data_IF_254222182301
#
_entry.id   IF_254222182301
#
_cell.length_a   1.000
_cell.length_b   1.000
_cell.length_c   1.000
_cell.angle_alpha   90.00
_cell.angle_beta   90.00
_cell.angle_gamma   90.00
#
_symmetry.space_group_name_H-M   'P 1'
#
loop_
_entity.id
_entity.type
_entity.pdbx_description
1 polymer ?
#
# COMPACT_ATOMS: atom_id res chain seq x y z
N UNK A 1 5.87 5.72 -14.26
CA UNK A 1 4.66 4.77 -13.78
C UNK A 1 4.10 5.64 -12.70
N UNK A 2 2.78 5.71 -12.55
CA UNK A 2 2.28 6.53 -11.44
C UNK A 2 2.20 5.54 -10.25
N UNK A 3 1.95 5.86 -8.94
CA UNK A 3 1.97 5.16 -7.58
C UNK A 3 0.50 5.07 -7.31
N UNK A 4 0.42 3.93 -6.49
CA UNK A 4 -1.20 3.72 -5.83
C UNK A 4 -1.74 4.55 -5.35
N UNK A 5 -2.64 4.78 -4.56
CA UNK A 5 -3.83 5.62 -3.72
C UNK A 5 -4.93 4.88 -3.24
N UNK A 6 -5.42 5.77 -2.56
CA UNK A 6 -6.98 5.13 -1.61
C UNK A 6 -7.95 5.82 -2.18
N UNK A 7 -9.24 5.74 -3.19
CA UNK A 7 -9.97 6.48 -3.64
C UNK A 7 -11.94 6.00 -2.82
N UNK A 8 -12.21 7.10 -1.81
CA UNK A 8 -13.67 6.91 -1.52
C UNK A 8 -14.78 6.55 -2.87
N UNK A 9 -15.88 5.90 -2.43
CA UNK A 9 -16.63 5.38 -3.26
C UNK A 9 -18.14 5.43 -2.52
N UNK A 10 -18.88 6.41 -3.38
CA UNK A 10 -20.45 5.96 -2.05
C UNK A 10 -20.70 5.22 -2.18
N UNK A 11 -21.45 4.59 -1.04
CA UNK A 11 -22.35 3.06 -1.01
C UNK A 11 -23.18 2.94 -2.21
N UNK A 12 -23.73 4.10 -2.77
CA UNK A 12 -24.91 3.99 -3.87
C UNK A 12 -23.62 3.77 -5.36
N UNK A 13 -22.63 3.79 -5.40
CA UNK A 13 -21.57 3.42 -6.30
C UNK A 13 -21.37 5.11 -7.47
N UNK A 14 -20.91 5.09 -8.30
CA UNK A 14 -20.44 6.05 -9.08
C UNK A 14 -19.10 6.18 -9.28
N UNK A 15 -18.36 7.64 -9.66
CA UNK A 15 -17.05 8.19 -9.68
C UNK A 15 -16.45 7.75 -8.60
N UNK A 16 -15.17 6.83 -8.28
CA UNK A 16 -14.76 7.07 -7.25
C UNK A 16 -13.95 9.10 -7.51
N UNK A 17 -13.39 8.89 -6.13
CA UNK A 17 -12.61 10.44 -5.98
C UNK A 17 -11.72 9.93 -4.77
N UNK A 18 -10.45 10.58 -5.21
CA UNK A 18 -9.39 10.10 -4.91
C UNK A 18 -9.11 10.82 -3.20
N UNK A 19 -8.59 10.53 -2.48
CA UNK A 19 -8.68 11.02 -1.27
C UNK A 19 -7.10 10.74 -0.19
N UNK A 20 -6.21 9.65 -0.88
CA UNK A 20 -4.98 10.27 -1.12
C UNK A 20 -4.17 9.39 -2.37
N UNK A 21 -2.94 10.26 -3.22
CA UNK A 21 -2.06 9.68 -3.75
C UNK A 21 -0.51 9.57 -3.23
N UNK A 22 0.13 8.38 -4.16
CA UNK A 22 1.20 7.83 -3.59
C UNK A 22 1.94 8.60 -4.80
N UNK A 23 3.38 9.16 -4.56
CA UNK A 23 3.92 9.68 -5.16
C UNK A 23 4.62 8.57 -6.42
N UNK A 24 4.49 8.94 -7.45
CA UNK A 24 5.30 7.66 -8.62
C UNK A 24 6.74 7.20 -8.08
N UNK A 25 7.35 7.45 -7.14
CA UNK A 25 8.41 6.52 -6.80
C UNK A 25 7.68 5.49 -5.53
N UNK A 26 6.90 5.40 -5.92
CA UNK A 26 6.45 4.86 -4.53
C UNK A 26 5.93 3.07 -5.15
N UNK A 27 5.91 3.29 -6.78
CA UNK A 27 5.67 2.31 -7.15
C UNK A 27 5.97 0.95 -7.16
N UNK A 28 7.72 1.03 -7.25
CA UNK A 28 8.42 0.60 -6.79
C UNK A 28 9.00 -0.50 -5.31
N UNK A 29 8.46 -0.02 -4.72
CA UNK A 29 8.04 -0.32 -3.26
C UNK A 29 6.29 -1.14 -3.04
N UNK A 30 5.59 -0.38 -3.73
CA UNK A 30 4.11 -0.84 -3.82
C UNK A 30 3.93 -2.34 -4.38
N UNK A 31 4.72 -2.34 -5.49
CA UNK A 31 5.26 -3.80 -6.13
C UNK A 31 5.39 -5.15 -5.46
N UNK A 32 6.31 -4.83 -4.43
CA UNK A 32 7.61 -5.28 -3.52
C UNK A 32 6.04 -6.36 -2.68
N UNK A 33 5.24 -5.70 -2.24
CA UNK A 33 4.09 -6.29 -1.12
C UNK A 33 3.32 -7.25 -2.04
N UNK A 34 3.10 -8.57 -1.69
CA UNK A 34 2.31 -9.87 -2.26
C UNK A 34 1.77 -10.02 -1.17
N UNK A 35 0.00 -10.47 -1.39
CA UNK A 35 -1.02 -10.72 -0.44
C UNK A 35 -1.10 -9.36 0.64
N UNK A 36 -1.45 -8.55 0.30
CA UNK A 36 -0.97 -7.04 0.85
C UNK A 36 -2.32 -6.73 1.18
N UNK A 37 -1.92 -6.46 2.80
CA UNK A 37 -3.12 -5.53 4.01
C UNK A 37 -3.20 -4.20 3.54
N UNK A 38 -4.29 -3.47 3.46
CA UNK A 38 -4.21 -2.08 3.16
C UNK A 38 -5.30 -1.55 4.49
N UNK A 39 -4.99 -1.05 5.03
CA UNK A 39 -5.43 0.19 6.02
C UNK A 39 -5.67 1.37 6.02
N UNK A 40 -6.57 2.47 5.92
CA UNK A 40 -6.61 3.70 6.06
C UNK A 40 -7.53 4.23 6.98
N UNK A 41 -6.60 5.18 7.43
CA UNK A 41 -7.25 6.41 8.61
C UNK A 41 -6.59 7.31 8.74
N UNK A 42 -7.29 8.29 8.93
CA UNK A 42 -7.20 9.85 8.82
C UNK A 42 -6.18 10.89 8.02
N UNK A 43 -6.66 10.22 6.38
CA UNK A 43 -5.36 10.59 5.80
C UNK A 43 -3.80 9.89 5.73
N UNK A 44 -4.30 8.84 6.51
CA UNK A 44 -2.99 7.76 5.58
C UNK A 44 -3.42 6.31 5.33
N UNK A 45 -2.22 5.85 4.51
CA UNK A 45 -2.38 4.42 3.76
C UNK A 45 -1.32 3.83 4.38
N UNK A 46 -1.73 2.52 5.43
CA UNK A 46 -0.80 1.66 5.71
C UNK A 46 -0.92 0.56 4.78
N UNK A 47 -0.07 0.04 3.94
CA UNK A 47 0.47 -1.05 3.25
C UNK A 47 1.20 -2.04 3.74
N UNK A 48 0.63 -3.09 3.89
CA UNK A 48 1.64 -4.49 4.88
C UNK A 48 2.00 -5.63 3.80
N UNK A 49 2.71 -6.42 4.60
CA UNK A 49 2.50 -8.06 3.63
C UNK A 49 1.86 -8.56 4.42
N UNK A 50 0.80 -9.28 4.20
CA UNK A 50 -0.31 -10.04 5.05
C UNK A 50 0.67 -11.39 5.68
N UNK A 51 1.62 -11.67 5.34
CA UNK A 51 2.59 -12.94 5.95
C UNK A 51 4.10 -12.54 5.71
N UNK A 52 4.49 -12.59 6.30
CA UNK A 52 6.08 -12.87 6.09
C UNK A 52 6.66 -13.79 6.06
N UNK A 53 7.48 -14.00 4.72
CA UNK A 53 7.79 -15.51 4.93
C UNK A 53 8.90 -15.34 3.87
N UNK A 54 10.35 -15.30 4.70
CA UNK A 54 11.63 -15.90 3.79
C UNK A 54 11.69 -17.08 3.25
N UNK A 55 12.57 -17.49 2.18
CA UNK A 55 12.99 -18.80 1.86
C UNK A 55 14.79 -18.72 2.70
N UNK A 56 15.26 -17.81 3.31
CA UNK A 56 16.22 -17.62 3.90
C UNK A 56 15.98 -16.82 5.25
N UNK A 57 16.61 -16.89 5.96
CA UNK A 57 17.18 -16.23 7.37
C UNK A 57 17.39 -14.24 6.87
N UNK A 58 18.27 -13.97 5.80
CA UNK A 58 18.46 -13.13 4.91
C UNK A 58 17.62 -12.06 4.18
N UNK A 59 17.03 -12.95 3.36
CA UNK A 59 15.75 -12.53 2.68
C UNK A 59 14.46 -11.99 3.54
N UNK A 60 14.12 -12.74 4.45
CA UNK A 60 13.38 -12.59 5.18
C UNK A 60 13.43 -11.52 6.07
N UNK A 61 14.63 -10.92 6.51
CA UNK A 61 15.15 -9.66 7.16
C UNK A 61 15.44 -8.68 6.55
N UNK A 62 15.21 -8.69 5.01
CA UNK A 62 15.27 -7.83 4.10
C UNK A 62 14.14 -7.34 3.48
N UNK A 63 13.33 -8.05 4.02
CA UNK A 63 11.75 -8.25 3.15
C UNK A 63 11.14 -6.66 4.41
N UNK A 64 10.59 -5.62 3.36
CA UNK A 64 10.28 -4.67 3.89
C UNK A 64 8.67 -4.91 4.33
N UNK A 65 8.61 -5.28 6.07
CA UNK A 65 7.22 -5.46 6.35
C UNK A 65 6.41 -4.49 6.26
N UNK A 66 6.25 -3.52 6.16
CA UNK A 66 5.53 -2.25 6.02
C UNK A 66 5.80 -1.00 5.45
N UNK A 67 4.46 -0.64 4.53
CA UNK A 67 4.72 1.02 4.04
C UNK A 67 3.84 2.06 4.24
N UNK A 68 4.23 3.35 4.68
CA UNK A 68 3.24 4.53 5.02
C UNK A 68 3.33 5.49 3.68
N UNK A 69 2.28 5.80 3.63
CA UNK A 69 1.86 6.80 2.84
C UNK A 69 0.75 7.96 3.58
N UNK A 70 1.22 9.38 3.57
CA UNK A 70 -0.12 10.07 3.82
C UNK A 70 0.44 11.82 3.32
N UNK A 71 -0.91 12.39 3.21
CA UNK A 71 -1.30 14.08 3.24
C UNK A 71 -0.11 14.76 3.88
#
# INVERSE_FOLDING_TARGET
MAGGGIASLPQTGGTPQMVLRHPAAAATVERGFFDSRVAYRNGRCILMHARISGIDDEDEKSMKSMAAFGS
#
